data_IF_966360548725
#
_entry.id   IF_966360548725
#
_cell.length_a   1.000
_cell.length_b   1.000
_cell.length_c   1.000
_cell.angle_alpha   90.00
_cell.angle_beta   90.00
_cell.angle_gamma   90.00
#
_symmetry.space_group_name_H-M   'P 1'
#
loop_
_entity.id
_entity.type
_entity.pdbx_description
1 polymer ?
#
# COMPACT_ATOMS: atom_id res chain seq x y z
N UNK A 1 11.72 -14.43 6.41
CA UNK A 1 11.07 -13.85 5.27
C UNK A 1 11.06 -12.42 6.20
N UNK A 2 11.20 -11.56 5.07
CA UNK A 2 10.33 -10.36 5.19
C UNK A 2 10.41 -9.75 4.20
N UNK A 3 9.03 -8.67 4.57
CA UNK A 3 8.95 -7.67 3.43
C UNK A 3 8.74 -5.99 3.53
N UNK A 4 9.18 -5.36 3.09
CA UNK A 4 8.93 -3.51 3.53
C UNK A 4 8.78 -3.17 2.23
N UNK A 5 7.78 -1.95 2.11
CA UNK A 5 7.15 -1.29 1.10
C UNK A 5 8.16 -0.04 1.06
N UNK A 6 8.88 0.13 -0.22
CA UNK A 6 10.07 1.00 -0.50
C UNK A 6 9.42 2.49 -0.18
N UNK A 7 7.68 2.99 -0.31
CA UNK A 7 7.49 3.80 -0.07
C UNK A 7 6.20 4.07 0.94
N UNK A 8 6.56 3.37 1.95
CA UNK A 8 5.36 3.04 2.79
C UNK A 8 5.29 4.57 3.31
N UNK A 9 4.12 4.45 3.93
CA UNK A 9 3.64 5.73 4.40
C UNK A 9 2.75 5.67 6.23
N UNK A 10 3.01 6.14 6.84
CA UNK A 10 2.18 6.44 7.85
C UNK A 10 0.27 6.69 7.17
N UNK A 11 -0.39 5.68 8.48
CA UNK A 11 -1.93 6.08 8.05
C UNK A 11 -2.43 7.09 8.86
N UNK A 12 -3.82 7.75 8.35
CA UNK A 12 -3.73 8.90 8.91
C UNK A 12 -4.59 8.75 10.18
N UNK A 13 -5.07 7.63 10.15
CA UNK A 13 -5.39 7.34 12.06
C UNK A 13 -4.82 5.95 12.12
N UNK A 14 -3.90 5.67 13.37
CA UNK A 14 -3.93 4.98 14.15
C UNK A 14 -3.70 3.94 15.49
N UNK A 15 -3.82 3.27 15.74
CA UNK A 15 -4.10 2.68 16.91
C UNK A 15 -2.78 3.07 18.34
N UNK A 16 -3.01 2.71 19.72
CA UNK A 16 -1.66 2.71 20.13
C UNK A 16 -0.50 1.51 20.29
N UNK A 17 -1.53 0.21 19.75
CA UNK A 17 0.06 -0.99 19.22
C UNK A 17 0.85 -0.19 18.25
N UNK A 18 0.35 0.75 17.15
CA UNK A 18 1.44 1.18 15.97
C UNK A 18 2.39 1.72 16.09
N UNK A 19 2.95 2.99 17.50
CA UNK A 19 3.83 3.09 17.87
C UNK A 19 4.82 1.72 18.43
N UNK A 20 3.98 0.46 19.80
CA UNK A 20 4.54 -0.03 20.44
C UNK A 20 4.99 -1.10 19.12
N UNK A 21 4.97 -1.52 18.09
CA UNK A 21 5.28 -2.46 17.17
C UNK A 21 6.61 -1.49 16.64
N UNK A 22 6.51 -1.04 16.88
CA UNK A 22 7.53 0.26 15.19
C UNK A 22 7.44 0.55 13.99
N UNK A 23 5.60 0.36 13.89
CA UNK A 23 5.36 0.51 12.29
C UNK A 23 5.75 1.62 11.91
N UNK A 24 5.73 2.78 13.08
CA UNK A 24 5.51 3.75 12.54
C UNK A 24 7.28 4.43 11.96
N UNK A 25 8.04 3.20 12.08
CA UNK A 25 8.84 3.29 11.40
C UNK A 25 9.23 2.59 9.84
N UNK A 26 8.53 1.52 9.88
CA UNK A 26 8.31 1.08 8.60
C UNK A 26 7.11 0.07 8.18
N UNK A 27 6.39 1.66 7.74
CA UNK A 27 5.26 1.63 7.87
C UNK A 27 4.50 0.34 6.04
N UNK A 28 3.52 -0.46 6.73
CA UNK A 28 3.23 -1.34 5.90
C UNK A 28 1.81 -0.79 4.80
N UNK A 29 2.02 -0.05 4.20
CA UNK A 29 0.63 0.74 3.75
C UNK A 29 1.17 1.99 2.90
N UNK A 30 0.05 2.38 2.50
CA UNK A 30 0.14 3.36 1.03
C UNK A 30 -1.01 4.55 1.38
N UNK A 31 -1.05 5.86 1.53
CA UNK A 31 -2.32 6.59 1.07
C UNK A 31 -2.47 6.53 -0.26
N UNK A 32 -3.45 6.96 -0.39
CA UNK A 32 -3.78 6.43 -2.38
C UNK A 32 -5.09 7.30 -2.60
N UNK A 33 -5.39 7.97 -3.98
CA UNK A 33 -6.38 8.67 -3.92
C UNK A 33 -7.15 7.35 -4.70
N UNK A 34 -8.61 7.24 -3.88
CA UNK A 34 -9.23 5.90 -4.58
C UNK A 34 -10.77 6.69 -5.18
N UNK A 35 -10.83 5.98 -6.17
CA UNK A 35 -13.17 6.71 -6.80
C UNK A 35 -13.32 4.45 -6.84
N UNK A 36 -14.32 4.20 -5.92
CA UNK A 36 -14.87 3.66 -6.06
C UNK A 36 -16.05 3.35 -6.55
N UNK A 37 -16.10 2.76 -8.05
CA UNK A 37 -16.99 3.23 -9.10
C UNK A 37 -16.34 1.70 -9.97
N UNK A 38 -17.33 1.20 -11.01
CA UNK A 38 -17.47 0.08 -12.27
C UNK A 38 -16.95 0.98 -13.27
N UNK A 39 -15.54 0.68 -13.47
CA UNK A 39 -14.74 1.55 -14.77
C UNK A 39 -14.15 0.63 -15.55
N UNK A 40 -14.96 0.04 -16.80
CA UNK A 40 -14.86 -0.48 -18.18
C UNK A 40 -15.25 -1.72 -18.19
N UNK A 41 -15.32 -2.25 -16.72
CA UNK A 41 -15.22 -3.59 -16.53
C UNK A 41 -14.51 -4.68 -16.26
N UNK A 42 -13.14 -3.83 -15.95
CA UNK A 42 -12.25 -4.29 -15.82
C UNK A 42 -11.52 -4.37 -13.97
N UNK A 43 -12.62 -3.91 -13.51
CA UNK A 43 -12.32 -4.56 -11.97
C UNK A 43 -13.94 -4.91 -11.23
N UNK A 44 -14.58 -5.96 -12.07
CA UNK A 44 -15.75 -6.74 -11.61
C UNK A 44 -15.01 -8.01 -10.47
N UNK A 45 -15.42 -8.23 -9.47
CA UNK A 45 -15.07 -9.44 -8.47
C UNK A 45 -13.51 -9.00 -7.53
N UNK A 46 -13.74 -8.31 -6.67
CA UNK A 46 -12.58 -8.06 -6.05
C UNK A 46 -11.26 -7.37 -6.63
N UNK A 47 -11.51 -7.37 -8.32
CA UNK A 47 -10.45 -6.92 -8.80
C UNK A 47 -10.79 -5.31 -8.57
N UNK A 48 -8.78 -5.07 -8.61
CA UNK A 48 -9.20 -3.48 -8.94
C UNK A 48 -7.97 -2.90 -9.88
N UNK A 49 -8.44 -1.58 -10.08
CA UNK A 49 -7.38 -0.98 -11.14
C UNK A 49 -6.44 -0.26 -10.37
N UNK A 50 -5.51 0.12 -11.06
CA UNK A 50 -4.54 0.77 -10.98
C UNK A 50 -4.10 1.68 -12.05
N UNK A 51 -3.40 3.16 -11.69
CA UNK A 51 -3.20 3.84 -12.17
C UNK A 51 -1.52 3.54 -12.34
N UNK A 52 -1.54 2.84 -14.00
CA UNK A 52 -0.15 2.64 -14.27
C UNK A 52 0.95 3.89 -14.28
N UNK A 53 1.03 5.41 -14.21
CA UNK A 53 1.98 6.33 -14.02
C UNK A 53 2.03 5.95 -12.60
N UNK A 54 1.36 5.87 -11.69
CA UNK A 54 1.64 5.63 -10.28
C UNK A 54 2.30 4.53 -9.78
N UNK A 55 2.23 3.53 -10.60
CA UNK A 55 2.81 1.87 -10.24
C UNK A 55 4.52 2.32 -11.01
N UNK A 56 4.38 3.21 -11.91
CA UNK A 56 5.57 3.09 -12.38
C UNK A 56 6.78 3.83 -11.74
N UNK A 57 5.84 5.09 -11.05
CA UNK A 57 6.51 5.92 -9.99
C UNK A 57 6.82 5.25 -8.53
N UNK A 58 6.30 4.16 -8.02
CA UNK A 58 6.94 3.15 -7.08
C UNK A 58 5.53 2.96 -6.28
N UNK A 59 4.34 3.28 -6.70
CA UNK A 59 3.23 2.42 -5.67
C UNK A 59 3.36 0.94 -5.61
N UNK A 60 3.30 0.76 -4.28
CA UNK A 60 3.52 -0.57 -3.43
C UNK A 60 4.17 -1.26 -4.17
N UNK A 61 5.77 -0.37 -4.38
CA UNK A 61 6.91 -1.37 -4.87
C UNK A 61 7.43 -1.99 -3.42
N UNK A 62 8.03 -2.83 -3.51
CA UNK A 62 8.17 -4.04 -2.13
C UNK A 62 9.60 -4.34 -2.66
N UNK A 63 10.23 -4.83 -0.89
CA UNK A 63 11.23 -5.18 -1.38
C UNK A 63 10.96 -6.75 -0.67
N UNK A 64 11.71 -7.74 -0.39
CA UNK A 64 11.68 -8.95 -0.24
C UNK A 64 12.99 -9.42 0.56
N UNK A 65 13.06 -9.69 1.84
CA UNK A 65 14.16 -10.15 2.62
C UNK A 65 13.74 -11.96 2.82
N UNK A 66 14.79 -12.39 2.02
CA UNK A 66 15.01 -14.34 2.18
C UNK A 66 16.25 -14.40 3.23
N UNK A 67 15.71 -15.57 4.45
CA UNK A 67 17.37 -15.20 5.14
C UNK A 67 17.19 -17.02 4.64
#
# INVERSE_FOLDING_TARGET
MGVVLNNGQIPLVKSRYSRLIHNEEHPYGENVIVAIMCYTGYNVEDAILLNEGSVNQGLFRTTYFNR
#
